data_IF_258843586684
#
_entry.id   IF_258843586684
#
_cell.length_a   1.000
_cell.length_b   1.000
_cell.length_c   1.000
_cell.angle_alpha   90.00
_cell.angle_beta   90.00
_cell.angle_gamma   90.00
#
_symmetry.space_group_name_H-M   'P 1'
#
loop_
_entity.id
_entity.type
_entity.pdbx_description
1 polymer ?
#
# COMPACT_ATOMS: atom_id res chain seq x y z
N UNK A 1 9.55 -59.57 31.79
CA UNK A 1 10.37 -58.88 33.12
C UNK A 1 9.09 -57.83 33.59
N UNK A 2 8.62 -57.68 34.23
CA UNK A 2 8.00 -57.09 35.56
C UNK A 2 8.53 -55.82 35.57
N UNK A 3 7.65 -54.52 35.57
CA UNK A 3 6.31 -53.86 36.12
C UNK A 3 6.10 -54.34 37.10
N UNK A 4 5.52 -53.36 38.15
CA UNK A 4 5.37 -52.78 39.44
C UNK A 4 6.20 -51.48 39.33
N UNK A 5 5.80 -50.53 40.43
CA UNK A 5 4.90 -50.41 41.15
C UNK A 5 3.87 -48.90 41.25
N UNK A 6 2.43 -48.95 41.47
CA UNK A 6 1.71 -47.92 41.88
C UNK A 6 0.87 -47.99 42.91
N UNK A 7 0.68 -46.85 43.44
CA UNK A 7 -0.24 -46.51 44.48
C UNK A 7 -0.56 -45.33 44.90
N UNK A 8 -1.32 -44.13 44.95
CA UNK A 8 -2.48 -44.45 45.32
C UNK A 8 -2.37 -44.14 46.53
N UNK A 9 -3.26 -43.19 47.29
CA UNK A 9 -5.23 -42.57 47.33
C UNK A 9 -4.69 -41.17 48.88
N UNK A 10 -5.83 -40.06 48.60
CA UNK A 10 -6.92 -40.57 48.66
C UNK A 10 -7.62 -38.95 49.09
N UNK A 11 -9.04 -38.60 48.44
CA UNK A 11 -9.60 -37.92 48.84
C UNK A 11 -9.76 -37.19 50.52
N UNK A 12 -10.37 -35.81 50.84
CA UNK A 12 -11.62 -35.42 51.55
C UNK A 12 -11.45 -34.30 51.45
N UNK A 13 -12.48 -33.49 50.59
CA UNK A 13 -13.87 -32.58 50.79
C UNK A 13 -13.85 -31.41 51.27
N UNK A 14 -14.47 -30.68 51.48
CA UNK A 14 -15.66 -29.61 51.94
C UNK A 14 -14.88 -28.60 52.80
N UNK A 15 -15.56 -27.42 53.37
CA UNK A 15 -16.51 -26.64 53.12
C UNK A 15 -16.13 -24.96 53.02
N UNK A 16 -17.85 -24.66 52.50
CA UNK A 16 -18.57 -23.42 53.25
C UNK A 16 -17.50 -21.81 53.89
N UNK A 17 -17.67 -20.80 53.91
CA UNK A 17 -18.53 -19.89 53.13
C UNK A 17 -18.93 -18.12 53.16
N UNK A 18 -19.51 -17.66 52.77
CA UNK A 18 -19.68 -16.37 52.41
C UNK A 18 -18.72 -14.43 53.30
N UNK A 19 -18.41 -14.23 52.73
CA UNK A 19 -19.55 -12.80 52.48
C UNK A 19 -19.06 -11.91 51.40
N UNK A 20 -19.51 -10.64 50.80
CA UNK A 20 -20.64 -10.21 50.56
C UNK A 20 -21.00 -9.02 50.65
N UNK A 21 -20.99 -8.11 49.44
CA UNK A 21 -21.07 -6.72 49.70
C UNK A 21 -22.28 -6.24 48.64
N UNK A 22 -23.05 -5.02 48.26
CA UNK A 22 -23.46 -4.35 47.55
C UNK A 22 -23.54 -3.54 46.35
N UNK A 23 -24.53 -3.45 45.11
CA UNK A 23 -23.97 -2.71 44.29
C UNK A 23 -23.90 -1.17 44.52
N UNK A 24 -23.01 -0.47 43.56
CA UNK A 24 -23.14 0.95 43.71
C UNK A 24 -23.29 1.38 41.93
N UNK A 25 -24.88 2.08 41.65
CA UNK A 25 -24.91 2.43 40.18
C UNK A 25 -24.83 3.96 40.24
N UNK A 26 -23.88 3.94 39.41
CA UNK A 26 -23.67 5.15 38.71
C UNK A 26 -23.82 5.71 37.24
N UNK A 27 -24.27 6.26 36.67
CA UNK A 27 -25.21 7.00 35.42
C UNK A 27 -23.80 6.40 34.21
N UNK A 28 -24.31 5.50 33.39
CA UNK A 28 -23.29 4.99 32.09
C UNK A 28 -23.07 6.56 30.87
N UNK A 29 -21.80 6.86 31.51
CA UNK A 29 -21.57 7.50 30.62
C UNK A 29 -21.61 6.71 28.80
N UNK A 30 -22.18 7.47 28.03
CA UNK A 30 -22.48 6.74 26.75
C UNK A 30 -21.71 6.17 25.87
N UNK A 31 -21.45 5.62 25.55
CA UNK A 31 -20.33 5.20 24.49
C UNK A 31 -20.43 5.70 22.99
N UNK A 32 -19.84 6.65 22.98
CA UNK A 32 -19.04 6.82 21.94
C UNK A 32 -18.46 6.74 21.00
N UNK A 33 -19.89 6.28 19.85
CA UNK A 33 -19.09 5.10 18.59
C UNK A 33 -17.84 5.28 18.28
N UNK A 34 -17.18 5.01 18.18
CA UNK A 34 -15.82 5.28 17.89
C UNK A 34 -15.69 4.96 16.35
N UNK A 35 -15.83 5.91 15.12
CA UNK A 35 -15.64 5.80 13.87
C UNK A 35 -14.47 4.93 13.87
N UNK A 36 -15.10 4.18 12.54
CA UNK A 36 -14.41 2.58 12.60
C UNK A 36 -12.74 3.18 11.48
N UNK A 37 -11.62 3.75 12.33
CA UNK A 37 -10.55 3.61 11.67
C UNK A 37 -9.45 3.82 12.63
N UNK A 38 -7.93 3.72 12.73
CA UNK A 38 -7.36 4.11 13.55
C UNK A 38 -7.52 6.12 13.35
N UNK A 39 -7.52 6.77 14.65
CA UNK A 39 -7.94 8.05 14.58
C UNK A 39 -6.15 8.28 13.96
N UNK A 40 -6.20 9.08 12.57
CA UNK A 40 -5.26 10.01 12.35
C UNK A 40 -5.78 11.67 12.75
N UNK A 41 -4.59 12.29 13.79
CA UNK A 41 -4.77 13.38 14.59
C UNK A 41 -5.23 14.47 13.89
N UNK A 42 -4.59 14.42 12.20
CA UNK A 42 -4.82 16.03 11.87
C UNK A 42 -6.47 15.74 11.41
N UNK A 43 -7.24 14.79 11.53
CA UNK A 43 -8.74 14.42 10.82
C UNK A 43 -9.65 14.81 11.51
N UNK A 44 -9.09 14.86 13.35
CA UNK A 44 -9.86 15.34 14.14
C UNK A 44 -11.47 15.88 14.35
N UNK A 45 -10.73 17.63 13.49
CA UNK A 45 -11.90 18.31 13.59
C UNK A 45 -12.98 17.91 12.31
N UNK A 46 -12.41 16.95 11.08
CA UNK A 46 -13.10 16.87 10.14
C UNK A 46 -13.97 15.39 10.92
N UNK A 47 -13.57 14.36 11.83
CA UNK A 47 -14.16 13.46 12.55
C UNK A 47 -15.52 14.19 13.52
N UNK A 48 -14.80 15.35 14.23
CA UNK A 48 -15.89 16.11 14.93
C UNK A 48 -17.40 16.77 14.01
N UNK A 49 -17.08 16.46 12.63
CA UNK A 49 -18.11 17.59 11.92
C UNK A 49 -19.25 16.21 11.38
N UNK A 50 -18.11 15.02 10.94
CA UNK A 50 -18.90 13.96 10.32
C UNK A 50 -19.81 13.22 11.71
N UNK A 51 -19.51 13.43 13.16
CA UNK A 51 -20.44 12.76 13.85
C UNK A 51 -21.24 13.66 14.12
N UNK A 52 -21.17 15.07 14.30
CA UNK A 52 -22.49 16.05 14.23
C UNK A 52 -23.54 15.62 13.26
N UNK A 53 -22.84 15.33 11.64
CA UNK A 53 -23.49 15.46 10.52
C UNK A 53 -24.93 13.73 11.09
N UNK A 54 -23.89 12.89 11.64
CA UNK A 54 -24.82 11.68 11.82
C UNK A 54 -25.52 11.59 12.94
N UNK A 55 -25.46 12.90 13.91
CA UNK A 55 -26.58 12.81 15.11
C UNK A 55 -27.24 13.85 14.30
N UNK A 56 -27.34 14.98 13.81
CA UNK A 56 -28.32 15.20 12.94
C UNK A 56 -29.05 14.32 11.98
N UNK A 57 -28.50 13.26 11.63
CA UNK A 57 -29.40 12.71 10.51
C UNK A 57 -30.30 11.62 11.12
N UNK A 58 -29.39 11.19 12.96
CA UNK A 58 -30.24 10.70 13.77
C UNK A 58 -31.35 11.50 14.27
N UNK A 59 -31.50 12.05 14.39
CA UNK A 59 -32.16 13.22 15.17
C UNK A 59 -33.56 13.66 14.06
N UNK A 60 -33.19 13.72 12.76
CA UNK A 60 -34.28 14.24 11.69
C UNK A 60 -35.12 12.56 11.62
N UNK A 61 -34.30 11.45 11.05
CA UNK A 61 -35.18 10.46 11.40
C UNK A 61 -36.10 9.66 12.76
N UNK A 62 -35.97 10.97 13.73
CA UNK A 62 -36.62 10.31 14.96
C UNK A 62 -37.56 11.62 15.69
N UNK A 63 -37.74 12.44 14.83
CA UNK A 63 -38.72 13.72 15.35
C UNK A 63 -38.54 14.14 14.32
N UNK A 64 -39.92 14.97 14.28
CA UNK A 64 -40.14 15.76 13.09
C UNK A 64 -39.81 17.68 13.21
N UNK A 65 -38.63 17.41 13.72
CA UNK A 65 -37.67 19.03 13.38
C UNK A 65 -37.22 18.42 11.70
N UNK A 66 -37.08 19.53 10.99
CA UNK A 66 -36.75 19.99 10.01
C UNK A 66 -35.40 20.99 10.23
N UNK A 67 -33.84 19.92 9.89
CA UNK A 67 -32.53 19.90 10.14
C UNK A 67 -31.61 19.72 9.02
N UNK A 68 -32.95 19.71 8.06
CA UNK A 68 -32.15 19.58 6.37
C UNK A 68 -31.50 20.62 6.15
N UNK A 69 -31.37 21.86 6.59
CA UNK A 69 -30.12 23.28 6.53
C UNK A 69 -29.01 23.40 7.02
N UNK A 70 -29.11 22.78 8.41
CA UNK A 70 -28.20 22.31 9.37
C UNK A 70 -27.29 21.49 9.02
N UNK A 71 -28.22 20.27 8.10
CA UNK A 71 -27.45 19.24 7.20
C UNK A 71 -26.16 19.66 6.15
N UNK A 72 -26.94 20.95 5.61
CA UNK A 72 -26.14 21.40 4.88
C UNK A 72 -25.18 22.05 4.70
N UNK A 73 -25.26 22.53 5.42
CA UNK A 73 -24.74 24.05 5.39
C UNK A 73 -22.85 23.16 6.59
N UNK A 74 -23.18 21.88 7.52
CA UNK A 74 -22.34 21.17 8.21
C UNK A 74 -21.70 20.20 6.97
N UNK A 75 -22.44 19.30 5.73
CA UNK A 75 -21.81 18.74 4.65
C UNK A 75 -20.67 20.19 3.62
N UNK A 76 -21.25 21.47 3.80
CA UNK A 76 -20.59 22.11 2.78
C UNK A 76 -18.97 22.62 3.76
N UNK A 77 -18.97 22.87 5.23
CA UNK A 77 -18.02 22.74 6.07
C UNK A 77 -17.16 21.66 5.73
N UNK A 78 -17.93 20.78 5.94
CA UNK A 78 -16.91 19.13 5.84
C UNK A 78 -16.00 19.42 4.84
N UNK A 79 -16.85 19.78 4.07
CA UNK A 79 -16.01 19.54 2.23
C UNK A 79 -14.86 20.68 2.07
N UNK A 80 -15.17 21.62 3.21
CA UNK A 80 -13.39 22.66 3.03
C UNK A 80 -12.87 22.55 4.32
N UNK A 81 -13.21 21.75 5.20
CA UNK A 81 -12.32 21.33 6.42
C UNK A 81 -11.66 20.09 5.73
N UNK A 82 -12.08 19.08 5.28
CA UNK A 82 -11.53 18.35 4.42
C UNK A 82 -10.42 18.49 3.14
N UNK A 83 -10.83 19.46 2.39
CA UNK A 83 -9.80 20.02 1.46
C UNK A 83 -8.73 20.59 1.95
N UNK A 84 -9.43 21.53 2.85
CA UNK A 84 -7.62 22.52 3.78
C UNK A 84 -6.73 21.74 4.29
N UNK A 85 -7.19 20.37 5.05
CA UNK A 85 -6.70 19.58 5.99
C UNK A 85 -6.09 18.84 5.00
N UNK A 86 -6.07 18.45 3.77
CA UNK A 86 -6.05 17.37 2.92
C UNK A 86 -4.54 18.04 2.19
N UNK A 87 -4.95 19.59 1.75
CA UNK A 87 -4.17 20.30 0.78
C UNK A 87 -2.71 20.45 1.80
N UNK A 88 -2.39 20.22 2.99
CA UNK A 88 -1.87 21.20 3.70
C UNK A 88 -0.99 20.06 4.36
N UNK A 89 -1.36 18.92 4.14
CA UNK A 89 -0.61 17.83 5.15
C UNK A 89 0.63 17.42 5.14
N UNK A 90 1.81 16.99 5.81
CA UNK A 90 3.11 17.01 5.97
C UNK A 90 3.57 15.73 5.89
N UNK A 91 4.62 15.13 5.22
CA UNK A 91 5.36 14.29 4.69
C UNK A 91 5.02 12.70 5.70
N UNK A 92 4.48 13.05 6.88
CA UNK A 92 4.38 11.93 8.18
C UNK A 92 2.56 11.54 8.13
N UNK A 93 1.86 13.22 7.94
CA UNK A 93 0.74 12.62 7.58
C UNK A 93 0.77 11.89 6.17
N UNK A 94 1.14 12.53 5.03
CA UNK A 94 0.53 11.43 4.19
C UNK A 94 1.06 10.37 4.31
N UNK A 95 2.29 9.93 4.80
CA UNK A 95 2.80 7.98 5.47
C UNK A 95 1.22 7.56 5.99
N UNK A 96 1.06 8.41 6.83
CA UNK A 96 -0.35 8.06 7.26
C UNK A 96 -1.30 7.62 6.94
N UNK A 97 -1.80 8.27 6.03
CA UNK A 97 -3.14 8.22 4.81
C UNK A 97 -2.43 7.19 3.69
N UNK A 98 -1.32 7.29 3.31
CA UNK A 98 -0.49 5.60 2.49
C UNK A 98 -0.98 4.60 3.35
N UNK A 99 -0.83 4.45 4.76
CA UNK A 99 -1.10 3.40 5.23
C UNK A 99 -2.54 2.68 6.03
N UNK A 100 -3.36 3.75 5.53
CA UNK A 100 -4.21 3.86 5.97
C UNK A 100 -5.41 2.85 6.21
N UNK A 101 -6.12 1.91 6.59
CA UNK A 101 -6.61 0.26 6.95
C UNK A 101 -7.77 0.42 5.68
N UNK A 102 -8.19 1.60 5.32
CA UNK A 102 -9.15 1.34 4.21
C UNK A 102 -8.65 1.76 3.10
N UNK A 103 -7.56 2.33 2.81
CA UNK A 103 -6.50 2.27 1.39
C UNK A 103 -6.76 1.33 0.59
N UNK A 104 -7.45 1.65 -0.96
CA UNK A 104 -7.39 0.40 -1.67
C UNK A 104 -6.03 -0.16 -1.94
N UNK A 105 -6.34 -1.31 -1.79
CA UNK A 105 -5.54 -2.54 -1.67
C UNK A 105 -5.52 -3.06 -3.40
N UNK A 106 -3.65 -3.90 -3.45
CA UNK A 106 -4.07 -4.62 -5.08
C UNK A 106 -5.00 -5.26 -5.99
N UNK A 107 -5.46 -6.55 -4.37
CA UNK A 107 -6.87 -6.94 -4.88
C UNK A 107 -8.24 -6.32 -5.39
N UNK A 108 -8.28 -4.79 -4.59
CA UNK A 108 -9.26 -4.07 -4.98
C UNK A 108 -9.05 -3.26 -6.12
N UNK A 109 -7.97 -3.05 -6.87
CA UNK A 109 -7.94 -2.71 -7.97
C UNK A 109 -8.10 -3.95 -9.37
N UNK A 110 -7.49 -4.97 -8.82
CA UNK A 110 -8.09 -5.79 -9.41
C UNK A 110 -9.47 -6.00 -10.29
N UNK A 111 -10.55 -5.48 -9.22
CA UNK A 111 -12.02 -5.68 -9.60
C UNK A 111 -11.96 -4.39 -10.65
N UNK A 112 -11.34 -3.77 -11.23
CA UNK A 112 -11.40 -2.90 -12.48
C UNK A 112 -10.87 -3.23 -13.72
N UNK A 113 -10.55 -5.03 -13.92
CA UNK A 113 -10.27 -5.72 -14.71
C UNK A 113 -11.60 -6.19 -14.97
N UNK A 114 -11.79 -6.47 -16.88
CA UNK A 114 -12.82 -6.80 -16.87
C UNK A 114 -12.54 -8.26 -17.24
N UNK A 115 -11.32 -8.70 -17.40
CA UNK A 115 -10.93 -10.54 -16.79
C UNK A 115 -9.42 -10.38 -16.18
N UNK A 116 -9.57 -11.32 -15.37
CA UNK A 116 -8.27 -12.20 -14.43
C UNK A 116 -8.12 -13.01 -14.17
N UNK A 117 -7.39 -13.69 -14.40
CA UNK A 117 -6.43 -14.70 -14.72
C UNK A 117 -5.01 -14.86 -13.57
N UNK A 118 -5.11 -15.01 -12.50
CA UNK A 118 -3.94 -15.28 -11.17
C UNK A 118 -3.06 -16.74 -12.04
N UNK A 119 -2.02 -16.58 -11.85
CA UNK A 119 -1.11 -16.96 -12.51
C UNK A 119 0.17 -17.10 -11.21
N UNK A 120 0.00 -18.57 -10.51
CA UNK A 120 0.64 -19.05 -9.26
C UNK A 120 2.00 -19.73 -9.63
N UNK A 121 2.72 -19.42 -8.61
CA UNK A 121 4.42 -20.24 -8.79
C UNK A 121 5.85 -19.62 -9.38
N UNK A 122 6.84 -19.64 -8.81
CA UNK A 122 7.98 -19.57 -9.51
C UNK A 122 8.54 -20.46 -10.08
N UNK A 123 8.30 -21.99 -9.65
CA UNK A 123 8.61 -22.84 -10.19
C UNK A 123 10.13 -23.27 -10.21
N UNK A 124 10.49 -23.08 -8.68
CA UNK A 124 11.64 -22.89 -8.10
C UNK A 124 11.33 -23.75 -6.49
N UNK A 125 11.00 -22.82 -5.75
CA UNK A 125 10.71 -22.79 -4.30
C UNK A 125 8.82 -23.13 -4.18
N UNK A 126 8.38 -22.54 -4.48
CA UNK A 126 7.13 -21.74 -4.27
C UNK A 126 6.10 -20.88 -4.55
N UNK A 127 4.91 -20.43 -4.21
CA UNK A 127 4.09 -19.44 -4.64
C UNK A 127 3.72 -18.37 -3.67
N UNK A 128 4.58 -17.62 -3.29
CA UNK A 128 4.34 -16.31 -2.42
C UNK A 128 3.10 -15.54 -2.31
N UNK A 129 2.20 -15.60 -1.22
CA UNK A 129 0.95 -15.02 -1.30
C UNK A 129 1.15 -13.27 -1.35
N UNK A 130 2.29 -12.74 -0.94
CA UNK A 130 2.64 -11.60 -0.91
C UNK A 130 2.76 -10.79 -2.09
N UNK A 131 2.93 -11.14 -3.13
CA UNK A 131 3.05 -11.06 -4.75
C UNK A 131 2.25 -11.98 -5.52
N UNK A 132 1.19 -11.11 -6.00
CA UNK A 132 0.02 -11.55 -6.89
C UNK A 132 0.54 -11.32 -8.15
N UNK A 133 0.14 -12.27 -9.34
CA UNK A 133 0.81 -11.94 -11.14
C UNK A 133 -0.62 -12.50 -11.76
N UNK A 134 -0.67 -11.86 -12.64
CA UNK A 134 -1.85 -12.66 -13.63
C UNK A 134 -1.60 -12.13 -14.93
N UNK A 135 -2.52 -12.47 -16.06
CA UNK A 135 -3.06 -11.74 -17.14
C UNK A 135 -4.41 -11.15 -17.00
N UNK A 136 -4.33 -10.05 -17.56
CA UNK A 136 -5.64 -8.95 -17.19
C UNK A 136 -5.62 -8.66 -18.56
N UNK A 137 -7.39 -7.94 -18.95
CA UNK A 137 -7.63 -7.36 -19.71
C UNK A 137 -8.48 -5.75 -19.03
N UNK A 138 -8.58 -5.13 -19.11
CA UNK A 138 -8.98 -3.85 -19.16
C UNK A 138 -9.29 -2.79 -20.27
N UNK A 139 -10.60 -3.03 -20.87
CA UNK A 139 -11.05 -2.95 -22.28
C UNK A 139 -10.52 -3.72 -23.53
N UNK A 140 -10.06 -2.93 -24.33
CA UNK A 140 -9.37 -3.77 -25.52
C UNK A 140 -7.86 -4.03 -25.07
N UNK A 141 -7.55 -3.92 -24.26
CA UNK A 141 -6.12 -3.81 -23.75
C UNK A 141 -5.70 -5.56 -22.77
N UNK A 142 -4.94 -5.75 -23.28
CA UNK A 142 -4.41 -6.92 -22.52
C UNK A 142 -2.63 -6.98 -22.42
N UNK A 143 -2.93 -7.26 -20.68
CA UNK A 143 -1.47 -6.97 -20.32
C UNK A 143 -1.37 -8.20 -19.18
N UNK A 144 0.25 -8.19 -18.55
CA UNK A 144 0.45 -8.90 -17.66
C UNK A 144 0.33 -8.06 -15.60
N UNK A 145 -0.32 -8.26 -15.15
CA UNK A 145 -0.48 -7.74 -13.91
C UNK A 145 0.71 -8.28 -13.06
N UNK A 146 1.56 -7.52 -11.86
CA UNK A 146 1.98 -8.15 -11.08
C UNK A 146 2.05 -6.69 -9.97
N UNK A 147 1.68 -7.63 -8.73
CA UNK A 147 1.49 -6.58 -7.72
C UNK A 147 2.10 -7.27 -6.43
N UNK A 148 1.86 -5.99 -5.08
CA UNK A 148 2.25 -6.27 -3.78
C UNK A 148 0.63 -6.79 -3.33
N UNK A 149 0.17 -8.16 -2.65
CA UNK A 149 -1.03 -8.15 -2.07
C UNK A 149 -0.46 -8.01 -0.41
N UNK A 150 -1.17 -6.82 -0.13
CA UNK A 150 -1.18 -6.41 1.46
C UNK A 150 -2.20 -7.08 2.28
N UNK A 151 -3.28 -7.43 1.93
CA UNK A 151 -4.46 -8.17 2.45
C UNK A 151 -5.32 -7.27 3.11
N UNK A 152 -6.73 -7.40 3.32
CA UNK A 152 -7.33 -6.35 3.86
C UNK A 152 -8.30 -6.93 5.27
N UNK A 153 -8.20 -7.88 4.99
CA UNK A 153 -8.64 -8.48 6.91
C UNK A 153 -7.04 -9.01 7.66
N UNK A 154 -7.54 -9.16 8.72
CA UNK A 154 -6.23 -9.34 9.66
C UNK A 154 -5.36 -11.04 9.22
N UNK A 155 -6.65 -11.94 8.78
CA UNK A 155 -6.55 -13.24 8.54
C UNK A 155 -5.57 -13.26 7.31
N UNK A 156 -5.67 -12.68 6.52
CA UNK A 156 -5.10 -12.31 4.97
C UNK A 156 -3.95 -11.55 4.78
N UNK A 157 -3.83 -10.45 6.21
CA UNK A 157 -2.65 -9.86 6.34
C UNK A 157 -1.61 -10.79 6.69
N UNK A 158 -1.98 -11.64 7.41
CA UNK A 158 -0.99 -12.55 7.97
C UNK A 158 -0.68 -13.53 6.85
N UNK A 159 -1.28 -13.84 6.06
CA UNK A 159 -1.34 -15.36 4.76
C UNK A 159 -0.47 -14.71 3.50
N UNK A 160 -0.46 -12.75 3.63
CA UNK A 160 0.39 -12.65 2.49
C UNK A 160 1.06 -11.56 3.18
N UNK A 161 2.16 -12.39 4.38
CA UNK A 161 3.08 -11.26 4.93
C UNK A 161 2.97 -9.66 5.08
N UNK A 162 1.58 -9.71 5.16
CA UNK A 162 1.79 -7.98 4.86
C UNK A 162 2.18 -7.34 3.96
N UNK A 163 2.15 -7.86 2.43
CA UNK A 163 2.84 -7.35 1.25
C UNK A 163 3.92 -7.29 1.51
N UNK A 164 4.54 -7.74 2.11
CA UNK A 164 6.36 -8.03 2.43
C UNK A 164 6.90 -9.58 1.43
N UNK A 165 7.29 -9.52 0.40
CA UNK A 165 7.50 -10.31 -0.36
C UNK A 165 8.56 -11.37 -0.16
N UNK A 166 8.64 -12.84 0.07
CA UNK A 166 9.64 -13.46 -0.42
C UNK A 166 10.96 -13.40 -1.45
N UNK A 167 11.56 -14.17 -1.65
CA UNK A 167 12.77 -14.02 -3.07
C UNK A 167 11.95 -15.10 -3.94
N UNK A 168 10.89 -16.17 -3.60
CA UNK A 168 10.18 -16.72 -4.47
C UNK A 168 8.98 -15.67 -5.08
N UNK A 169 8.71 -14.92 -4.28
CA UNK A 169 7.95 -13.62 -4.94
C UNK A 169 8.02 -12.83 -5.79
N UNK A 170 9.57 -12.26 -5.93
CA UNK A 170 10.13 -12.11 -6.89
C UNK A 170 10.63 -12.89 -8.00
N UNK A 171 10.64 -14.18 -7.68
CA UNK A 171 11.09 -14.86 -8.41
C UNK A 171 9.75 -15.14 -9.57
N UNK A 172 8.50 -15.66 -9.13
CA UNK A 172 7.58 -15.47 -9.51
C UNK A 172 7.19 -14.23 -10.64
N UNK A 173 7.47 -12.74 -9.91
CA UNK A 173 7.23 -12.09 -10.65
C UNK A 173 8.20 -11.83 -12.01
N UNK A 174 9.17 -11.72 -11.49
CA UNK A 174 10.28 -12.06 -13.24
C UNK A 174 9.87 -13.32 -13.85
N UNK A 175 9.33 -14.25 -13.46
CA UNK A 175 9.07 -15.61 -14.60
C UNK A 175 7.84 -14.44 -15.40
N UNK A 176 6.71 -14.45 -15.09
CA UNK A 176 5.67 -13.63 -15.56
C UNK A 176 5.94 -12.65 -16.42
N UNK A 177 6.97 -11.62 -15.76
CA UNK A 177 7.66 -10.26 -16.83
C UNK A 177 8.39 -11.21 -18.26
N UNK A 178 8.61 -12.36 -18.24
CA UNK A 178 9.44 -13.27 -19.33
C UNK A 178 8.55 -14.14 -20.02
N UNK A 179 7.41 -14.00 -19.58
CA UNK A 179 6.01 -14.21 -19.63
C UNK A 179 5.34 -13.63 -20.56
N UNK A 180 5.36 -12.49 -20.55
CA UNK A 180 4.44 -11.51 -20.75
C UNK A 180 5.59 -11.05 -22.22
N UNK A 181 6.84 -11.11 -21.92
CA UNK A 181 7.97 -10.28 -23.03
C UNK A 181 7.28 -10.93 -24.77
N UNK A 182 7.66 -12.47 -23.60
CA UNK A 182 7.41 -13.52 -24.62
C UNK A 182 5.99 -13.83 -25.95
N UNK A 183 4.96 -13.42 -24.83
CA UNK A 183 3.64 -13.06 -25.55
C UNK A 183 3.38 -11.59 -26.34
N UNK A 184 4.55 -10.70 -26.36
CA UNK A 184 4.44 -8.97 -26.84
C UNK A 184 3.26 -8.50 -26.22
N UNK A 185 3.00 -9.00 -24.59
CA UNK A 185 2.16 -8.09 -23.45
C UNK A 185 2.97 -7.14 -22.50
N UNK A 186 2.49 -5.93 -23.05
CA UNK A 186 3.04 -5.00 -21.88
C UNK A 186 2.69 -5.58 -20.20
N UNK A 187 3.38 -4.49 -19.26
CA UNK A 187 3.27 -5.20 -18.15
C UNK A 187 3.13 -4.04 -17.07
N UNK A 188 1.45 -4.54 -16.29
CA UNK A 188 1.52 -2.88 -15.22
C UNK A 188 2.03 -3.82 -13.87
N UNK A 189 2.67 -3.61 -12.72
CA UNK A 189 3.27 -3.00 -11.53
C UNK A 189 2.61 -2.47 -10.32
N UNK A 190 1.95 -2.97 -9.85
CA UNK A 190 1.38 -2.34 -8.33
C UNK A 190 1.99 -2.36 -7.31
N UNK A 191 2.98 -1.42 -6.52
CA UNK A 191 3.44 -1.08 -5.17
C UNK A 191 2.95 -0.97 -4.57
N UNK A 192 2.62 -1.49 -3.54
CA UNK A 192 2.23 -1.86 -1.64
C UNK A 192 2.85 -2.00 -1.37
N UNK A 193 3.79 -2.23 -0.62
CA UNK A 193 4.86 -3.03 0.14
C UNK A 193 5.33 -2.17 1.40
N UNK A 194 5.45 -2.64 2.46
CA UNK A 194 6.73 -1.79 3.91
C UNK A 194 8.35 -1.73 3.58
N UNK A 195 8.40 -3.26 2.57
CA UNK A 195 9.64 -3.65 2.29
C UNK A 195 9.84 -4.93 1.85
N UNK A 196 10.62 -5.70 1.59
CA UNK A 196 11.27 -6.98 1.18
C UNK A 196 10.82 -7.66 2.42
N UNK A 197 10.64 -9.35 2.70
CA UNK A 197 10.54 -9.59 4.18
C UNK A 197 12.03 -9.94 4.70
N UNK A 198 12.30 -9.49 5.60
CA UNK A 198 13.37 -9.24 6.85
C UNK A 198 13.50 -10.76 7.34
N UNK A 199 13.93 -11.94 7.06
CA UNK A 199 13.36 -13.36 7.74
C UNK A 199 14.72 -14.04 7.22
N UNK A 200 15.19 -15.19 8.29
CA UNK A 200 16.22 -15.77 7.99
C UNK A 200 16.10 -16.37 6.56
N UNK A 201 14.75 -17.41 6.76
CA UNK A 201 14.13 -17.69 5.52
C UNK A 201 14.18 -17.31 4.08
N UNK A 202 13.83 -15.97 4.21
CA UNK A 202 14.16 -14.88 2.90
C UNK A 202 15.47 -14.94 2.71
N UNK A 203 16.94 -14.74 3.70
CA UNK A 203 18.07 -14.79 3.51
C UNK A 203 18.22 -15.97 2.31
N UNK A 204 18.32 -17.03 3.44
CA UNK A 204 18.54 -18.57 3.11
C UNK A 204 18.75 -19.07 1.72
N UNK A 205 17.49 -18.19 1.33
CA UNK A 205 16.63 -18.21 -0.43
C UNK A 205 17.07 -17.47 -0.63
N UNK A 206 18.01 -16.08 -0.68
CA UNK A 206 18.75 -14.96 -1.48
C UNK A 206 17.61 -14.11 -1.78
N UNK A 207 17.16 -13.62 -0.64
CA UNK A 207 16.21 -12.18 -1.09
C UNK A 207 16.77 -11.00 -2.31
N UNK A 208 18.07 -10.66 -1.33
CA UNK A 208 18.92 -9.61 -1.99
C UNK A 208 18.98 -10.32 -3.87
N UNK A 209 19.42 -11.40 -3.95
CA UNK A 209 19.78 -11.74 -5.21
C UNK A 209 18.64 -12.03 -6.31
N UNK A 210 16.97 -12.11 -5.76
CA UNK A 210 16.33 -12.37 -6.48
C UNK A 210 15.64 -11.02 -6.42
N UNK A 211 15.56 -10.06 -5.39
CA UNK A 211 15.62 -8.21 -6.44
C UNK A 211 16.63 -7.99 -7.29
N UNK A 212 17.81 -8.04 -7.28
CA UNK A 212 18.77 -8.20 -8.05
C UNK A 212 19.05 -8.23 -9.29
N UNK A 213 18.30 -9.94 -9.40
CA UNK A 213 18.06 -10.07 -10.78
C UNK A 213 16.39 -9.45 -11.37
N UNK A 214 15.85 -8.99 -10.84
CA UNK A 214 14.45 -8.55 -11.33
C UNK A 214 14.81 -7.12 -11.45
N UNK A 215 16.07 -6.67 -10.66
CA UNK A 215 15.92 -5.14 -11.33
C UNK A 215 16.89 -5.08 -12.84
N UNK A 216 17.98 -5.95 -12.77
CA UNK A 216 18.39 -6.23 -13.78
C UNK A 216 18.01 -6.57 -15.21
N UNK A 217 16.92 -7.86 -15.13
CA UNK A 217 16.35 -8.44 -16.06
C UNK A 217 15.42 -7.02 -16.51
N UNK A 218 14.51 -6.20 -15.64
CA UNK A 218 13.35 -5.31 -16.04
C UNK A 218 14.05 -4.06 -16.88
N UNK A 219 15.61 -4.05 -16.83
CA UNK A 219 16.07 -2.82 -17.90
C UNK A 219 16.82 -3.87 -19.20
N UNK A 220 16.05 -4.70 -19.80
CA UNK A 220 16.43 -5.58 -20.42
C UNK A 220 15.05 -5.71 -21.35
N UNK A 221 13.63 -5.79 -20.95
CA UNK A 221 12.39 -6.38 -21.23
C UNK A 221 11.83 -5.64 -22.51
N UNK A 222 11.91 -5.78 -23.63
CA UNK A 222 10.94 -5.91 -24.83
C UNK A 222 9.80 -5.22 -25.32
N UNK A 223 8.90 -5.07 -24.18
CA UNK A 223 7.38 -4.72 -23.87
C UNK A 223 7.01 -4.10 -22.75
N UNK A 224 6.56 -2.69 -22.78
CA UNK A 224 6.05 -1.90 -21.90
C UNK A 224 5.63 -2.29 -20.55
N UNK A 225 6.73 -1.37 -19.69
CA UNK A 225 5.76 -1.54 -18.52
C UNK A 225 5.56 0.04 -17.84
N UNK A 226 4.70 -0.01 -17.20
CA UNK A 226 3.62 0.78 -16.59
C UNK A 226 4.01 0.41 -14.86
N UNK A 227 4.95 0.93 -14.23
CA UNK A 227 4.49 0.68 -12.50
C UNK A 227 3.77 1.96 -12.13
N UNK A 228 3.25 1.82 -11.03
CA UNK A 228 2.25 2.59 -9.94
C UNK A 228 2.43 2.13 -8.64
N UNK A 229 2.91 3.22 -8.02
CA UNK A 229 2.90 3.18 -6.49
C UNK A 229 1.65 3.29 -5.75
N UNK A 230 0.54 2.60 -5.36
CA UNK A 230 -0.90 2.48 -4.86
C UNK A 230 -0.73 3.20 -3.57
N UNK A 231 0.10 2.96 -2.86
CA UNK A 231 0.32 3.20 -1.18
C UNK A 231 1.77 3.25 -0.43
N UNK A 232 2.55 2.09 -0.16
CA UNK A 232 3.79 2.01 0.29
C UNK A 232 4.87 1.23 -0.90
N UNK A 233 6.06 2.28 -0.95
CA UNK A 233 7.28 2.25 -1.60
C UNK A 233 7.86 1.73 -0.65
N UNK A 234 8.12 0.86 -0.38
CA UNK A 234 9.29 0.20 0.56
C UNK A 234 10.60 0.08 -0.15
N UNK A 235 11.60 0.48 0.14
CA UNK A 235 12.82 0.38 -0.23
C UNK A 235 13.35 -1.15 -1.32
N UNK A 236 14.31 -1.61 -1.54
CA UNK A 236 14.61 -2.47 -2.46
C UNK A 236 13.48 -3.64 -2.88
N UNK A 237 12.39 -3.71 -1.88
CA UNK A 237 11.18 -4.33 -2.28
C UNK A 237 10.57 -3.88 -3.04
N UNK A 238 9.76 -2.30 -3.26
CA UNK A 238 9.40 -1.92 -3.90
C UNK A 238 10.04 -1.96 -5.06
N UNK A 239 11.42 -1.66 -5.40
CA UNK A 239 11.99 -1.51 -6.20
C UNK A 239 12.18 -2.69 -7.32
N UNK A 240 11.84 -4.05 -6.33
CA UNK A 240 12.15 -5.64 -7.57
C UNK A 240 11.09 -5.42 -8.14
N UNK A 241 10.30 -4.57 -8.63
CA UNK A 241 9.09 -4.63 -9.82
C UNK A 241 8.91 -3.38 -9.66
N UNK A 242 9.54 -2.22 -9.64
CA UNK A 242 10.14 -0.74 -9.76
C UNK A 242 10.75 -0.48 -10.94
N UNK A 243 11.13 -0.88 -12.01
CA UNK A 243 11.86 -0.59 -12.99
C UNK A 243 10.80 -0.45 -14.15
N UNK A 244 10.30 0.85 -14.50
CA UNK A 244 9.09 0.88 -15.55
C UNK A 244 9.63 2.20 -16.65
N UNK A 245 8.87 1.95 -17.62
CA UNK A 245 9.24 3.18 -19.12
C UNK A 245 8.49 4.45 -18.36
N UNK A 246 7.63 4.11 -17.59
CA UNK A 246 6.73 4.98 -16.87
C UNK A 246 6.37 4.52 -14.91
N UNK A 247 6.67 5.48 -14.00
CA UNK A 247 6.78 5.54 -12.83
C UNK A 247 5.64 6.10 -12.44
N UNK A 248 4.47 6.05 -12.18
CA UNK A 248 3.61 6.37 -11.53
C UNK A 248 3.40 6.35 -9.65
N UNK A 249 2.52 7.09 -9.24
CA UNK A 249 2.72 7.73 -7.92
C UNK A 249 1.57 8.24 -7.32
N UNK A 250 0.50 7.49 -6.78
CA UNK A 250 -0.70 7.94 -6.17
C UNK A 250 -0.48 9.37 -4.94
N UNK A 251 -1.41 10.17 -5.07
CA UNK A 251 -0.69 11.65 -4.59
C UNK A 251 -0.67 11.53 -3.33
N UNK A 252 -1.34 10.39 -2.15
CA UNK A 252 -0.81 10.30 -1.04
C UNK A 252 -0.24 9.06 -0.61
N UNK A 253 0.36 8.39 -1.86
CA UNK A 253 1.50 7.00 -1.61
C UNK A 253 3.12 7.66 -0.84
N UNK A 254 3.71 6.88 -0.67
CA UNK A 254 5.37 7.18 -0.41
C UNK A 254 5.97 6.10 -1.19
N UNK A 255 7.33 6.69 -1.30
CA UNK A 255 8.46 5.89 -2.26
C UNK A 255 9.50 6.36 -1.29
N UNK A 256 10.08 5.87 -0.45
CA UNK A 256 11.42 5.56 0.37
C UNK A 256 12.57 4.21 0.36
N UNK A 257 14.03 4.66 0.00
CA UNK A 257 14.94 4.08 0.77
C UNK A 257 14.75 3.26 1.90
N UNK A 258 14.16 3.81 2.94
CA UNK A 258 13.93 3.25 4.12
C UNK A 258 12.76 3.47 4.69
N UNK A 259 11.82 3.15 5.82
CA UNK A 259 10.92 3.42 6.16
C UNK A 259 11.06 4.80 7.21
N UNK A 260 10.20 5.69 7.56
CA UNK A 260 10.67 6.55 8.68
C UNK A 260 11.49 6.62 9.50
N UNK A 261 10.52 5.40 10.00
CA UNK A 261 10.93 4.76 11.55
C UNK A 261 12.16 4.20 11.98
N UNK A 262 12.69 3.65 10.87
CA UNK A 262 14.11 3.22 10.39
C UNK A 262 14.97 3.73 10.33
N UNK A 263 14.63 5.28 9.41
CA UNK A 263 15.55 6.35 9.68
C UNK A 263 15.56 7.09 10.73
N UNK A 264 14.75 7.67 11.71
CA UNK A 264 14.62 7.73 13.02
C UNK A 264 15.45 7.04 13.83
N UNK A 265 15.28 6.00 14.06
CA UNK A 265 16.14 4.70 14.48
C UNK A 265 17.44 5.07 14.57
N UNK A 266 18.04 5.13 13.86
CA UNK A 266 19.49 5.18 12.84
C UNK A 266 19.91 6.59 12.80
N UNK A 267 19.52 7.71 12.77
CA UNK A 267 20.14 8.78 12.30
C UNK A 267 19.97 9.53 13.84
N UNK A 268 18.47 9.06 14.40
CA UNK A 268 18.49 10.03 15.53
C UNK A 268 18.44 9.04 16.92
N UNK A 269 18.57 7.74 17.06
CA UNK A 269 18.49 7.10 18.14
C UNK A 269 17.50 7.10 18.73
N UNK A 270 16.12 7.78 18.26
CA UNK A 270 14.60 7.64 18.40
C UNK A 270 13.73 7.65 17.68
N UNK A 271 12.50 6.33 17.66
CA UNK A 271 11.93 6.48 16.80
C UNK A 271 10.52 7.52 16.77
N UNK A 272 10.46 7.91 17.69
CA UNK A 272 9.51 8.99 17.77
C UNK A 272 9.79 10.16 16.82
N UNK A 273 11.10 10.59 16.29
CA UNK A 273 11.51 11.30 15.55
C UNK A 273 11.48 11.37 13.80
N UNK A 274 10.20 10.02 13.45
CA UNK A 274 9.80 9.58 12.54
C UNK A 274 9.27 10.86 11.73
N UNK A 275 8.40 12.00 12.20
CA UNK A 275 8.26 13.01 11.30
C UNK A 275 9.45 13.78 10.24
N UNK A 276 10.20 13.98 11.63
CA UNK A 276 11.14 14.50 11.06
C UNK A 276 11.97 14.11 9.96
N UNK A 277 12.08 12.85 9.99
CA UNK A 277 12.61 11.16 9.15
C UNK A 277 12.32 11.35 8.04
N UNK A 278 10.42 11.53 8.12
CA UNK A 278 9.66 11.49 6.73
C UNK A 278 9.81 12.82 5.85
N UNK A 279 9.93 13.78 6.31
CA UNK A 279 10.39 15.64 6.03
C UNK A 279 12.15 15.23 5.43
N UNK A 280 12.70 14.88 6.07
CA UNK A 280 14.16 14.77 5.38
C UNK A 280 14.18 13.21 3.84
N UNK A 281 13.55 12.34 4.57
CA UNK A 281 13.43 11.38 3.42
C UNK A 281 12.72 11.81 1.79
N UNK A 282 12.37 12.99 1.74
CA UNK A 282 11.89 13.25 0.40
C UNK A 282 11.31 12.59 -0.05
N UNK A 283 9.84 11.60 0.65
CA UNK A 283 9.70 10.69 0.09
C UNK A 283 7.96 10.64 -0.34
N UNK A 284 7.40 12.56 -0.47
CA UNK A 284 5.83 12.63 -1.27
C UNK A 284 6.19 12.29 -2.81
N UNK A 285 4.62 12.35 -3.32
CA UNK A 285 5.17 12.01 -5.16
C UNK A 285 5.60 13.54 -5.49
N UNK A 286 5.21 14.38 -4.61
CA UNK A 286 5.38 15.87 -5.38
C UNK A 286 7.38 16.22 -4.84
N UNK A 287 7.67 15.45 -4.06
CA UNK A 287 8.92 15.61 -3.93
C UNK A 287 10.25 14.71 -4.93
N UNK A 288 8.91 13.59 -5.17
CA UNK A 288 9.72 12.42 -5.74
C UNK A 288 9.57 13.23 -7.64
N UNK A 289 8.72 13.43 -7.72
CA UNK A 289 8.05 14.50 -9.38
C UNK A 289 9.63 15.19 -9.74
N UNK A 290 9.98 16.11 -8.31
CA UNK A 290 10.97 16.98 -8.78
C UNK A 290 12.10 17.02 -8.52
N UNK A 291 12.27 15.08 -7.90
CA UNK A 291 13.24 14.80 -8.42
C UNK A 291 13.91 13.58 -9.69
N UNK A 292 12.36 13.95 -10.16
CA UNK A 292 12.17 13.05 -11.82
C UNK A 292 12.44 11.68 -11.23
N UNK A 293 12.12 11.09 -10.40
CA UNK A 293 12.09 9.73 -9.87
C UNK A 293 10.40 8.80 -10.68
N UNK A 294 9.62 10.36 -10.12
CA UNK A 294 7.84 9.83 -10.66
C UNK A 294 7.79 10.78 -11.94
N UNK A 295 7.05 10.32 -12.92
CA UNK A 295 6.85 10.95 -13.92
C UNK A 295 5.28 11.40 -13.93
N UNK A 296 4.31 10.84 -13.35
CA UNK A 296 2.85 11.92 -12.75
C UNK A 296 2.68 10.74 -11.58
N UNK A 297 1.52 12.26 -10.65
CA UNK A 297 1.03 11.69 -9.77
C UNK A 297 -0.42 11.95 -10.33
N UNK A 298 -0.69 10.63 -9.95
CA UNK A 298 -2.40 10.42 -9.78
C UNK A 298 -2.89 11.07 -8.64
N UNK A 299 -3.95 12.21 -8.72
CA UNK A 299 -4.91 12.79 -7.54
C UNK A 299 -5.57 11.67 -7.14
N UNK A 300 -5.73 12.07 -5.67
CA UNK A 300 -6.81 11.10 -4.98
C UNK A 300 -7.81 11.79 -4.87
N UNK A 301 -9.11 11.60 -4.78
CA UNK A 301 -10.58 11.87 -4.37
C UNK A 301 -10.37 12.77 -3.26
N UNK A 302 -11.23 13.40 -2.85
CA UNK A 302 -11.31 14.57 -1.77
C UNK A 302 -11.12 13.57 -0.62
N UNK A 303 -10.07 14.27 0.24
CA UNK A 303 -9.63 13.31 1.68
C UNK A 303 -8.74 12.42 1.08
N UNK A 304 -8.61 11.55 0.27
CA UNK A 304 -7.67 10.56 -0.42
C UNK A 304 -8.58 9.27 -0.64
N UNK A 305 -7.63 8.45 -1.19
CA UNK A 305 -8.24 7.04 -1.92
C UNK A 305 -9.37 6.17 -0.43
N UNK A 306 -8.98 6.33 0.52
CA UNK A 306 -9.69 5.61 0.93
C UNK A 306 -11.04 6.34 1.74
N UNK A 307 -11.53 7.47 1.24
CA UNK A 307 -12.66 7.77 1.24
C UNK A 307 -13.64 7.86 0.34
N UNK A 308 -13.22 7.52 -1.07
CA UNK A 308 -14.18 7.07 -1.95
C UNK A 308 -13.29 6.31 -3.21
N UNK A 309 -12.74 5.50 -2.49
CA UNK A 309 -12.35 4.07 -2.93
C UNK A 309 -12.25 4.04 -4.59
N UNK A 310 -14.18 3.74 -4.93
CA UNK A 310 -14.52 3.83 -6.19
C UNK A 310 -13.94 4.72 -7.13
N UNK A 311 -13.70 6.36 -6.66
CA UNK A 311 -13.58 7.47 -7.74
C UNK A 311 -11.81 6.96 -7.81
N UNK A 312 -11.12 6.47 -6.93
CA UNK A 312 -9.62 6.91 -6.65
C UNK A 312 -9.47 5.48 -7.91
N UNK A 313 -10.06 3.96 -7.60
CA UNK A 313 -9.90 3.34 -8.47
C UNK A 313 -10.07 3.74 -10.38
N UNK A 314 -10.98 4.52 -10.34
CA UNK A 314 -11.50 4.91 -11.93
C UNK A 314 -10.21 5.54 -11.87
N UNK A 315 -10.04 6.55 -11.35
CA UNK A 315 -8.87 8.00 -11.96
C UNK A 315 -7.56 6.53 -12.27
N UNK A 316 -7.03 5.87 -11.54
CA UNK A 316 -5.83 4.97 -12.11
C UNK A 316 -6.78 3.62 -12.90
N UNK A 317 -7.61 3.47 -13.35
CA UNK A 317 -8.22 2.46 -14.69
C UNK A 317 -7.76 3.69 -15.94
N UNK A 318 -8.19 4.87 -15.84
CA UNK A 318 -8.40 5.82 -16.66
C UNK A 318 -6.31 6.16 -17.25
N UNK A 319 -5.74 6.72 -16.35
CA UNK A 319 -4.40 6.75 -15.97
C UNK A 319 -3.36 5.67 -16.71
N UNK A 320 -3.44 4.16 -16.11
CA UNK A 320 -3.07 3.56 -16.76
C UNK A 320 -3.29 2.87 -18.38
N UNK A 321 -4.83 3.31 -18.54
CA UNK A 321 -4.97 2.86 -20.02
C UNK A 321 -3.99 4.42 -20.99
N UNK A 322 -4.29 5.08 -20.49
CA UNK A 322 -3.53 6.08 -21.32
C UNK A 322 -2.07 5.80 -21.38
N UNK A 323 -1.47 5.66 -20.09
CA UNK A 323 0.20 5.20 -20.20
C UNK A 323 0.27 4.05 -21.43
N UNK A 324 -0.40 3.12 -20.90
CA UNK A 324 -0.33 2.02 -22.16
C UNK A 324 -0.55 2.12 -23.83
N UNK A 325 -1.37 3.32 -23.78
CA UNK A 325 -1.87 3.68 -25.20
C UNK A 325 -0.77 4.56 -25.70
N UNK A 326 0.11 5.27 -24.49
CA UNK A 326 1.01 6.33 -25.03
C UNK A 326 2.73 5.61 -25.49
N UNK A 327 2.65 4.16 -24.75
CA UNK A 327 3.82 3.44 -25.23
C UNK A 327 3.50 2.11 -26.15
N UNK A 328 2.68 2.38 -26.64
CA UNK A 328 1.83 1.42 -27.47
C UNK A 328 2.72 1.82 -28.77
N UNK A 329 3.20 0.85 -29.72
CA UNK A 329 3.79 1.28 -31.01
C UNK A 329 5.45 1.49 -30.84
N UNK A 330 5.89 1.85 -29.78
CA UNK A 330 7.22 2.30 -29.45
C UNK A 330 7.85 0.69 -29.84
N UNK A 331 9.27 1.04 -30.67
CA UNK A 331 10.14 -0.05 -30.89
C UNK A 331 10.67 -0.42 -29.64
N UNK A 332 10.81 -1.53 -29.53
CA UNK A 332 11.39 -2.05 -28.35
C UNK A 332 12.50 -1.77 -28.03
N UNK A 333 13.53 -1.37 -28.83
CA UNK A 333 15.21 -1.19 -29.10
C UNK A 333 15.12 0.24 -28.29
N UNK A 334 13.83 1.41 -28.51
CA UNK A 334 13.74 2.46 -28.17
C UNK A 334 13.38 2.12 -26.33
N UNK A 335 11.98 1.69 -26.43
CA UNK A 335 11.85 1.38 -24.63
C UNK A 335 13.15 1.21 -23.99
N UNK A 336 13.53 0.00 -24.50
CA UNK A 336 14.74 -0.56 -23.72
C UNK A 336 15.74 0.71 -23.70
N UNK A 337 16.05 1.46 -24.63
CA UNK A 337 16.88 2.81 -25.07
C UNK A 337 16.21 4.02 -23.76
N UNK A 338 15.08 3.94 -23.63
CA UNK A 338 14.68 5.28 -23.18
C UNK A 338 14.53 4.98 -21.68
N UNK A 339 14.58 3.61 -21.23
CA UNK A 339 14.18 2.84 -20.19
C UNK A 339 15.70 3.52 -18.88
N UNK A 340 16.34 3.04 -20.24
CA UNK A 340 17.67 3.32 -19.48
C UNK A 340 18.58 4.34 -19.16
N UNK A 341 17.95 5.07 -19.94
CA UNK A 341 18.46 7.20 -19.67
C UNK A 341 17.84 7.48 -18.87
N UNK A 342 16.16 7.32 -18.87
CA UNK A 342 15.68 7.93 -17.15
C UNK A 342 16.77 7.17 -16.24
N UNK A 343 16.18 6.12 -15.87
CA UNK A 343 17.26 5.35 -14.64
C UNK A 343 18.81 6.52 -14.44
N UNK A 344 19.69 5.94 -15.47
CA UNK A 344 20.78 6.74 -15.39
C UNK A 344 20.63 8.21 -14.87
N UNK A 345 19.62 9.00 -15.75
CA UNK A 345 19.25 10.37 -15.22
C UNK A 345 18.78 10.84 -13.82
N UNK A 346 18.45 9.98 -13.12
CA UNK A 346 17.31 10.15 -11.65
C UNK A 346 18.43 10.56 -10.59
N UNK A 347 18.57 11.78 -10.45
CA UNK A 347 19.65 12.14 -9.21
C UNK A 347 20.89 12.11 -10.30
N UNK A 348 21.13 12.48 -11.42
CA UNK A 348 22.22 13.19 -12.01
C UNK A 348 22.95 14.28 -10.95
N UNK A 349 24.10 13.76 -10.23
CA UNK A 349 24.77 14.96 -9.45
C UNK A 349 26.13 15.53 -10.64
N UNK A 350 26.32 16.84 -11.14
CA UNK A 350 27.27 16.83 -12.14
C UNK A 350 28.50 16.71 -11.42
N UNK A 351 29.85 15.98 -12.30
CA UNK A 351 31.09 15.90 -11.61
C UNK A 351 31.12 14.77 -10.54
N UNK A 352 29.89 14.03 -10.57
CA UNK A 352 30.61 12.51 -9.50
C UNK A 352 30.37 11.36 -10.47
N UNK A 353 29.61 11.62 -11.46
CA UNK A 353 29.15 10.47 -12.62
C UNK A 353 29.43 10.49 -13.69
N UNK A 354 30.15 9.95 -14.52
CA UNK A 354 30.47 10.06 -16.38
C UNK A 354 29.47 10.60 -16.57
N UNK A 355 29.75 11.78 -17.91
CA UNK A 355 28.41 11.77 -18.75
C UNK A 355 28.34 10.89 -19.88
N UNK A 356 27.34 10.21 -20.44
CA UNK A 356 27.17 9.36 -21.01
C UNK A 356 26.15 9.98 -21.91
N UNK A 357 27.62 10.61 -22.83
CA UNK A 357 26.79 10.78 -24.78
C UNK A 357 25.98 9.62 -24.86
N UNK A 358 24.65 9.59 -25.12
CA UNK A 358 23.68 8.31 -25.63
C UNK A 358 24.14 7.59 -27.02
#
# INVERSE_FOLDING_TARGET
>A
MSDKFRKSKSDKSSSAAKTGAKPASGPAAGKRRSSEGPAMPFEHKILEIEDKIQELKELADSTSFDVSGEIVSLEEQLREVISKTYNDLTPWERVNVARHPKRPVTSDYIQMLDDFVELHGDRTFGDDPAMVTGMATMGDRRFVLIGHRKGRTVKERLECNFGCAHPEGYRKAWRKMKLAEKLGLPIVCLINTPGAYPGIGAEERGQAMAIAENIIGMFSLKVPIVVLVIGEGGSGGALGIGVGDRVLMMEHAYYSVISPEGCAAILWKNGERSPEAAEALKLTSEDLTALGVVDEIIPEPLGGAHRAPAEAIATVKETLLRHLEELDGIPADELIRARRLKFRNIASIEGRFPVVSG
#
